data_IF_241864047692
#
_entry.id   IF_241864047692
#
_cell.length_a   1.000
_cell.length_b   1.000
_cell.length_c   1.000
_cell.angle_alpha   90.00
_cell.angle_beta   90.00
_cell.angle_gamma   90.00
#
_symmetry.space_group_name_H-M   'P 1'
#
loop_
_entity.id
_entity.type
_entity.pdbx_description
1 polymer ?
#
# COMPACT_ATOMS: atom_id res chain seq x y z
N UNK A 1 12.07 -20.95 29.81
CA UNK A 1 11.39 -21.19 28.30
C UNK A 1 10.42 -20.57 27.82
N UNK A 2 10.31 -19.66 26.87
CA UNK A 2 9.23 -19.19 26.41
C UNK A 2 8.22 -20.06 25.64
N UNK A 3 6.86 -19.91 26.02
CA UNK A 3 5.83 -21.17 25.55
C UNK A 3 6.19 -20.89 24.04
N UNK A 4 6.11 -21.55 23.38
CA UNK A 4 5.81 -21.92 21.87
C UNK A 4 4.62 -21.78 21.65
N UNK A 5 3.58 -20.59 21.78
CA UNK A 5 2.42 -20.17 21.18
C UNK A 5 2.97 -20.49 19.78
N UNK A 6 2.02 -21.40 19.32
CA UNK A 6 1.60 -21.43 17.69
C UNK A 6 1.74 -19.73 17.31
N UNK A 7 3.11 -19.17 16.62
CA UNK A 7 3.40 -17.66 16.25
C UNK A 7 2.06 -17.58 14.85
N UNK A 8 1.27 -16.71 15.08
CA UNK A 8 0.39 -16.63 14.15
C UNK A 8 1.31 -15.95 13.27
N UNK A 9 0.86 -16.05 11.59
CA UNK A 9 1.44 -14.97 10.45
C UNK A 9 1.02 -13.60 10.49
N UNK A 10 1.99 -12.80 10.54
CA UNK A 10 1.31 -11.42 10.61
C UNK A 10 1.02 -10.90 8.99
N UNK A 11 0.31 -9.93 8.36
CA UNK A 11 -0.07 -9.72 7.42
C UNK A 11 -0.50 -8.50 7.54
N UNK A 12 0.17 -7.90 6.74
CA UNK A 12 -0.08 -6.12 6.65
C UNK A 12 -1.17 -5.78 5.85
N UNK A 13 -2.55 -5.21 5.63
CA UNK A 13 -3.05 -4.62 4.17
C UNK A 13 -2.97 -3.17 3.76
N UNK A 14 -3.14 -3.22 2.36
CA UNK A 14 -3.08 -1.62 2.18
C UNK A 14 -4.83 -1.55 1.38
N UNK A 15 -5.35 -0.38 1.13
CA UNK A 15 -6.43 0.26 0.77
C UNK A 15 -6.46 -0.39 -0.30
N UNK A 16 -5.44 -0.16 -1.34
CA UNK A 16 -5.64 -0.32 -3.04
C UNK A 16 -6.18 -2.16 -3.36
N UNK A 17 -5.98 -2.81 -1.89
CA UNK A 17 -6.53 -4.72 -2.29
C UNK A 17 -8.14 -4.47 -2.30
N UNK A 18 -8.35 -3.21 -1.34
CA UNK A 18 -10.24 -3.19 -1.74
C UNK A 18 -10.79 -2.54 -2.76
N UNK A 19 -10.09 -1.21 -3.23
CA UNK A 19 -9.97 -0.19 -3.56
C UNK A 19 -9.76 -0.46 -5.52
N UNK A 20 -8.41 -1.05 -5.56
CA UNK A 20 -8.22 -1.42 -7.44
C UNK A 20 -9.23 -2.39 -8.12
N UNK A 21 -9.41 -2.11 -9.13
CA UNK A 21 -10.52 -2.99 -10.19
C UNK A 21 -9.65 -4.05 -9.82
N UNK A 22 -8.50 -4.67 -10.50
CA UNK A 22 -7.72 -5.75 -11.05
C UNK A 22 -7.67 -6.72 -9.83
N UNK A 23 -7.96 -5.97 -8.12
CA UNK A 23 -7.26 -6.97 -7.11
C UNK A 23 -8.77 -6.92 -6.18
N UNK A 24 -9.59 -5.93 -6.26
CA UNK A 24 -10.88 -6.23 -5.32
C UNK A 24 -11.84 -7.01 -6.05
N UNK A 25 -12.13 -7.34 -7.32
CA UNK A 25 -13.00 -8.49 -7.99
C UNK A 25 -12.58 -9.67 -7.43
N UNK A 26 -11.78 -10.25 -6.58
CA UNK A 26 -11.73 -11.30 -5.98
C UNK A 26 -12.45 -11.74 -4.87
N UNK A 27 -13.02 -10.47 -4.56
CA UNK A 27 -13.30 -10.28 -2.92
C UNK A 27 -15.34 -9.56 -3.23
N UNK A 28 -15.09 -8.75 -3.90
CA UNK A 28 -16.24 -8.37 -4.11
C UNK A 28 -16.45 -7.25 -5.28
N UNK A 29 -17.78 -6.76 -5.86
CA UNK A 29 -18.08 -5.67 -6.88
C UNK A 29 -17.38 -4.40 -6.79
N UNK A 30 -17.85 -4.16 -5.52
CA UNK A 30 -17.41 -2.77 -4.89
C UNK A 30 -16.41 -2.86 -3.47
N UNK A 31 -15.57 -1.76 -3.19
CA UNK A 31 -14.64 -1.53 -1.97
C UNK A 31 -15.61 -1.92 -1.01
N UNK A 32 -16.63 -1.89 -0.62
CA UNK A 32 -17.40 -2.27 0.29
C UNK A 32 -17.46 -3.89 0.32
N UNK A 33 -18.38 -4.23 -0.53
CA UNK A 33 -18.44 -5.64 -0.98
C UNK A 33 -16.99 -6.37 -0.84
N UNK A 34 -15.69 -5.86 -1.30
CA UNK A 34 -14.87 -6.58 -1.42
C UNK A 34 -14.14 -6.55 -0.15
N UNK A 35 -14.22 -5.78 1.08
CA UNK A 35 -13.92 -5.63 2.43
C UNK A 35 -14.27 -6.56 3.21
N UNK A 36 -16.01 -7.13 3.04
CA UNK A 36 -16.85 -7.96 3.60
C UNK A 36 -16.50 -9.10 2.92
N UNK A 37 -16.57 -9.72 2.10
CA UNK A 37 -15.89 -11.01 1.41
C UNK A 37 -14.76 -11.15 1.96
N UNK A 38 -13.70 -10.23 2.09
CA UNK A 38 -12.25 -10.35 2.71
C UNK A 38 -12.26 -10.42 4.07
N UNK A 39 -13.44 -10.32 5.05
CA UNK A 39 -13.60 -10.34 5.87
C UNK A 39 -14.09 -11.69 6.72
N UNK A 40 -15.25 -12.47 5.51
CA UNK A 40 -16.12 -13.44 6.09
C UNK A 40 -14.60 -14.72 5.71
N UNK A 41 -13.58 -14.59 4.83
CA UNK A 41 -12.46 -15.38 4.77
C UNK A 41 -11.37 -15.25 5.84
N UNK A 42 -11.49 -14.33 6.56
CA UNK A 42 -10.63 -13.84 6.80
C UNK A 42 -11.09 -14.86 8.88
N UNK A 43 -12.49 -14.36 8.82
CA UNK A 43 -12.90 -14.82 10.04
C UNK A 43 -12.73 -16.52 10.42
N UNK A 44 -12.37 -17.29 9.20
CA UNK A 44 -12.28 -18.76 9.17
C UNK A 44 -10.62 -18.81 9.15
N UNK A 45 -9.81 -18.09 9.15
CA UNK A 45 -8.15 -18.06 9.03
C UNK A 45 -7.97 -17.75 10.62
N UNK A 46 -7.88 -18.26 11.96
CA UNK A 46 -7.19 -17.99 13.08
C UNK A 46 -5.40 -18.14 13.11
N UNK A 47 -4.76 -18.61 11.84
CA UNK A 47 -4.17 -18.48 11.73
C UNK A 47 -2.44 -17.40 11.50
N UNK A 48 -3.64 -16.29 10.76
CA UNK A 48 -3.09 -15.11 10.28
C UNK A 48 -3.76 -13.87 11.44
N UNK A 49 -2.78 -13.05 11.59
CA UNK A 49 -3.51 -11.73 12.13
C UNK A 49 -3.49 -10.83 11.06
N UNK A 50 -4.54 -10.06 10.82
CA UNK A 50 -4.45 -8.78 9.58
C UNK A 50 -4.12 -7.60 10.50
N UNK A 51 -3.55 -6.38 10.17
CA UNK A 51 -2.91 -5.55 10.54
C UNK A 51 -2.98 -4.30 9.28
N UNK A 52 -3.40 -2.77 9.76
CA UNK A 52 -3.15 -1.96 9.22
C UNK A 52 -3.44 -0.43 9.63
N UNK A 53 -1.98 0.37 9.32
CA UNK A 53 -1.86 1.33 9.37
C UNK A 53 -2.71 2.24 9.50
N UNK A 54 -2.84 3.27 10.40
CA UNK A 54 -3.61 4.44 10.82
C UNK A 54 -3.94 5.55 9.78
N UNK A 55 -2.98 5.44 8.93
CA UNK A 55 -3.25 6.07 8.15
C UNK A 55 -4.32 5.38 7.17
N UNK A 56 -3.82 4.34 6.84
CA UNK A 56 -4.29 3.66 5.58
C UNK A 56 -5.76 2.48 6.21
N UNK A 57 -5.79 2.80 7.62
CA UNK A 57 -7.31 2.61 7.94
C UNK A 57 -8.44 4.26 7.18
N UNK A 58 -7.55 5.09 8.09
CA UNK A 58 -8.44 6.14 7.42
C UNK A 58 -9.08 6.52 5.86
N UNK A 59 -7.84 6.12 5.12
CA UNK A 59 -7.69 6.05 3.68
C UNK A 59 -8.99 5.19 2.98
N UNK A 60 -9.05 4.32 3.91
CA UNK A 60 -9.81 3.43 2.86
C UNK A 60 -11.15 3.49 3.19
N UNK A 61 -11.76 4.24 4.79
CA UNK A 61 -12.70 4.68 4.93
C UNK A 61 -13.48 5.93 4.17
N UNK A 62 -12.80 6.52 3.27
CA UNK A 62 -13.11 7.41 2.19
C UNK A 62 -13.77 6.45 1.13
N UNK A 63 -13.45 5.05 0.99
CA UNK A 63 -14.24 4.22 -0.27
C UNK A 63 -15.18 3.73 0.39
N UNK A 64 -15.37 2.87 1.33
CA UNK A 64 -16.04 2.28 2.29
C UNK A 64 -17.23 2.36 2.55
N UNK A 65 -18.59 1.71 2.72
CA UNK A 65 -19.83 2.69 3.57
C UNK A 65 -19.60 1.72 4.49
N UNK A 66 -18.79 2.63 5.68
CA UNK A 66 -18.57 2.00 7.10
C UNK A 66 -19.86 1.54 7.64
N UNK A 67 -21.29 1.60 7.11
CA UNK A 67 -22.78 1.35 7.89
C UNK A 67 -23.30 -0.22 7.24
N UNK A 68 -22.48 -0.67 6.23
CA UNK A 68 -22.48 -1.99 5.27
C UNK A 68 -21.87 -3.08 5.58
N UNK A 69 -20.58 -2.26 6.35
CA UNK A 69 -19.41 -3.00 6.39
C UNK A 69 -19.55 -4.01 8.04
N UNK A 70 -19.15 -5.19 7.92
CA UNK A 70 -19.03 -6.19 9.37
C UNK A 70 -18.85 -5.75 10.66
N UNK A 71 -19.83 -6.05 11.26
CA UNK A 71 -19.27 -5.58 13.07
C UNK A 71 -17.95 -6.30 13.62
N UNK A 72 -17.10 -7.65 12.55
CA UNK A 72 -15.91 -8.18 13.07
C UNK A 72 -15.05 -7.05 12.11
N UNK A 73 -15.19 -5.84 11.58
CA UNK A 73 -14.12 -5.15 10.63
C UNK A 73 -13.10 -5.37 12.20
N UNK A 74 -13.33 -4.09 13.18
CA UNK A 74 -12.09 -3.61 13.54
C UNK A 74 -11.26 -5.03 14.80
N UNK A 75 -12.14 -6.04 15.24
CA UNK A 75 -11.86 -7.02 15.57
C UNK A 75 -10.87 -7.93 15.16
N UNK A 76 -11.06 -8.01 13.30
CA UNK A 76 -10.53 -9.14 12.63
C UNK A 76 -9.23 -8.29 12.19
N UNK A 77 -9.34 -6.67 11.69
CA UNK A 77 -7.87 -6.18 10.86
C UNK A 77 -7.67 -5.00 12.32
N UNK A 78 -6.13 -5.22 12.74
CA UNK A 78 -6.04 -4.55 13.66
C UNK A 78 -5.37 -3.23 13.13
N UNK A 79 -6.29 -1.99 13.49
CA UNK A 79 -5.80 -0.86 13.35
C UNK A 79 -4.02 -0.72 14.68
N UNK A 80 -2.83 -0.37 13.60
CA UNK A 80 -2.11 -0.03 14.76
C UNK A 80 -0.87 0.56 13.39
N UNK A 81 -0.75 1.98 14.18
CA UNK A 81 0.60 2.29 13.61
C UNK A 81 1.83 1.93 13.68
N UNK A 82 3.26 2.27 12.70
CA UNK A 82 4.38 1.82 13.17
C UNK A 82 4.91 2.70 14.71
N UNK A 83 5.59 2.08 15.21
CA UNK A 83 6.43 2.37 16.46
C UNK A 83 7.92 3.67 15.76
N UNK A 84 6.73 4.59 15.23
CA UNK A 84 7.83 6.10 14.24
C UNK A 84 8.95 6.16 15.32
N UNK A 85 8.95 6.39 16.55
CA UNK A 85 10.13 7.08 17.58
C UNK A 85 11.32 5.83 17.82
N UNK A 86 10.33 4.43 17.90
CA UNK A 86 11.58 3.15 18.23
C UNK A 86 12.34 2.25 17.35
N UNK A 87 11.69 2.67 15.57
CA UNK A 87 11.79 1.34 14.95
C UNK A 87 13.22 2.12 14.10
N UNK A 88 14.05 1.51 14.29
CA UNK A 88 15.30 1.63 13.66
C UNK A 88 15.19 1.14 12.04
N UNK A 89 15.64 2.44 11.14
CA UNK A 89 16.06 2.25 9.73
C UNK A 89 17.19 2.67 9.53
N UNK A 90 17.57 1.72 8.22
CA UNK A 90 19.23 1.99 7.67
C UNK A 90 19.38 2.92 7.31
N UNK A 91 20.34 4.08 7.71
CA UNK A 91 20.42 5.39 6.84
C UNK A 91 20.90 5.07 5.20
N UNK A 92 20.68 4.22 4.99
CA UNK A 92 21.38 3.70 3.22
C UNK A 92 19.68 4.23 2.54
N UNK A 93 18.20 4.02 3.29
CA UNK A 93 17.12 4.45 3.02
C UNK A 93 16.79 5.74 2.76
N UNK A 94 17.59 6.48 4.19
CA UNK A 94 17.40 8.22 3.24
C UNK A 94 18.17 8.41 2.10
N UNK A 95 19.63 8.03 1.97
CA UNK A 95 20.53 8.61 0.99
C UNK A 95 19.14 8.07 -0.50
N UNK A 96 19.46 6.97 -0.54
CA UNK A 96 18.43 6.52 -1.93
C UNK A 96 17.38 7.52 -2.00
N UNK A 97 16.40 7.63 -0.95
CA UNK A 97 15.42 8.54 -0.88
C UNK A 97 15.84 10.19 -1.14
N UNK A 98 16.89 10.91 -0.72
CA UNK A 98 17.36 12.04 -1.55
C UNK A 98 17.44 12.02 -2.65
N UNK A 99 18.17 10.69 -3.38
CA UNK A 99 18.77 10.48 -4.70
C UNK A 99 17.24 10.47 -5.78
N UNK A 100 16.55 9.67 -5.25
CA UNK A 100 15.73 10.28 -6.28
C UNK A 100 14.63 10.96 -5.85
N UNK A 101 14.65 11.76 -4.94
CA UNK A 101 13.79 12.88 -5.00
C UNK A 101 14.92 14.37 -5.49
N UNK A 102 15.98 13.86 -5.83
CA UNK A 102 16.99 15.05 -6.43
C UNK A 102 16.47 14.56 -8.25
N UNK A 103 16.49 13.44 -8.32
CA UNK A 103 16.22 13.01 -9.68
C UNK A 103 15.09 13.48 -9.94
N UNK A 104 13.96 13.12 -9.33
CA UNK A 104 12.49 14.38 -9.82
C UNK A 104 12.79 15.46 -9.73
N UNK A 105 13.51 15.81 -8.96
CA UNK A 105 13.35 17.55 -8.83
C UNK A 105 14.17 18.19 -10.20
N UNK A 106 14.82 17.46 -10.83
CA UNK A 106 15.95 17.70 -12.01
C UNK A 106 14.74 17.48 -13.20
N UNK A 107 13.97 16.41 -13.35
CA UNK A 107 12.87 15.82 -14.20
C UNK A 107 12.17 16.67 -14.31
N UNK A 108 11.69 17.32 -13.10
CA UNK A 108 10.44 18.13 -12.94
C UNK A 108 11.12 19.76 -13.74
N UNK A 109 11.87 20.01 -13.27
CA UNK A 109 13.01 21.06 -14.41
C UNK A 109 13.12 20.99 -15.26
N UNK A 110 13.87 19.92 -15.98
CA UNK A 110 13.33 19.38 -17.90
C UNK A 110 12.19 19.95 -18.07
N UNK A 111 10.99 19.36 -17.30
CA UNK A 111 9.37 19.59 -17.85
C UNK A 111 9.58 21.03 -18.48
N UNK A 112 9.56 21.74 -17.27
CA UNK A 112 9.63 23.80 -16.59
C UNK A 112 10.21 23.85 -18.32
N UNK A 113 11.89 23.71 -18.49
CA UNK A 113 12.34 24.45 -19.18
C UNK A 113 12.32 23.84 -21.08
N UNK A 114 11.78 22.73 -20.98
CA UNK A 114 10.81 22.54 -22.71
C UNK A 114 9.59 23.35 -22.26
N UNK A 115 8.85 23.10 -21.77
CA UNK A 115 7.66 23.98 -21.70
C UNK A 115 7.84 25.38 -22.23
N UNK A 116 8.85 26.34 -21.68
CA UNK A 116 9.73 27.35 -22.11
C UNK A 116 10.58 27.45 -23.39
N UNK A 117 11.10 26.49 -24.07
CA UNK A 117 11.51 26.29 -24.87
C UNK A 117 11.02 26.10 -26.01
N UNK A 118 10.03 25.15 -26.36
CA UNK A 118 9.00 24.99 -27.10
C UNK A 118 7.99 25.71 -26.96
N UNK A 119 8.00 27.12 -26.83
CA UNK A 119 6.81 28.03 -26.76
C UNK A 119 6.86 28.62 -28.29
N UNK A 120 5.64 27.54 -29.26
CA UNK A 120 5.37 28.26 -30.19
C UNK A 120 4.39 28.87 -30.17
N UNK A 121 3.37 29.22 -31.27
CA UNK A 121 2.46 30.47 -31.17
C UNK A 121 1.13 29.50 -30.75
N UNK A 122 1.28 27.96 -29.96
CA UNK A 122 0.52 27.84 -28.71
C UNK A 122 -0.29 29.07 -27.61
N UNK A 123 -1.64 28.77 -27.90
CA UNK A 123 -2.12 29.67 -26.69
C UNK A 123 -1.40 29.20 -25.31
N UNK A 124 -0.99 29.90 -24.54
CA UNK A 124 -0.72 30.16 -23.44
C UNK A 124 -1.22 28.83 -22.34
N UNK A 125 -2.58 29.14 -22.52
CA UNK A 125 -3.51 27.96 -21.45
C UNK A 125 -2.96 26.64 -21.93
N UNK A 126 -2.89 26.41 -23.02
CA UNK A 126 -2.45 24.66 -23.71
C UNK A 126 -0.93 24.41 -23.15
N UNK A 127 0.12 25.30 -23.42
CA UNK A 127 1.44 24.84 -22.75
C UNK A 127 1.07 24.84 -21.41
N UNK A 128 0.31 25.69 -20.88
CA UNK A 128 0.20 25.12 -19.12
C UNK A 128 -0.51 24.05 -18.77
N UNK A 129 -1.59 23.66 -19.78
CA UNK A 129 -2.45 22.20 -19.50
C UNK A 129 -1.06 21.55 -19.66
N UNK A 130 -0.46 21.49 -20.75
CA UNK A 130 0.70 20.10 -21.02
C UNK A 130 1.54 20.16 -20.23
N UNK A 131 2.13 21.53 -19.43
CA UNK A 131 2.98 21.19 -18.72
C UNK A 131 2.66 20.56 -17.28
N UNK A 132 1.47 21.05 -17.47
CA UNK A 132 0.94 20.19 -15.99
C UNK A 132 0.96 19.32 -15.84
N UNK A 133 0.35 18.56 -17.01
CA UNK A 133 -0.03 17.24 -17.29
C UNK A 133 1.16 15.95 -17.31
N UNK A 134 2.14 16.97 -18.44
CA UNK A 134 3.92 16.10 -17.94
C UNK A 134 4.70 16.04 -16.93
N UNK A 135 4.73 17.30 -16.44
CA UNK A 135 4.98 16.98 -14.91
C UNK A 135 3.98 16.26 -13.76
N UNK A 136 2.85 16.03 -13.74
CA UNK A 136 2.17 15.00 -13.35
C UNK A 136 2.03 14.05 -13.79
N UNK A 137 2.17 13.74 -14.59
CA UNK A 137 2.94 12.34 -15.32
C UNK A 137 4.01 11.66 -14.75
N UNK A 138 5.29 12.99 -14.82
CA UNK A 138 6.61 12.38 -14.68
C UNK A 138 6.79 12.46 -13.14
N UNK A 139 5.74 12.75 -12.43
CA UNK A 139 6.26 12.87 -10.84
C UNK A 139 5.45 11.48 -9.99
N UNK A 140 4.80 10.68 -11.58
CA UNK A 140 3.82 9.49 -10.88
C UNK A 140 4.65 7.89 -10.94
N UNK A 141 5.84 8.36 -11.31
CA UNK A 141 6.46 7.07 -11.79
C UNK A 141 7.32 6.93 -10.13
N UNK A 142 6.99 5.43 -9.77
CA UNK A 142 8.01 4.74 -8.81
C UNK A 142 8.18 5.53 -7.68
N UNK A 143 7.21 5.79 -6.52
CA UNK A 143 8.21 6.41 -5.69
C UNK A 143 7.03 6.29 -4.19
N UNK A 144 7.69 6.57 -3.20
CA UNK A 144 7.17 6.94 -1.65
C UNK A 144 7.05 7.92 -1.67
N UNK A 145 6.07 8.00 -2.06
CA UNK A 145 5.42 9.52 -1.86
C UNK A 145 4.41 9.81 -1.45
N UNK A 146 3.80 9.25 -0.28
CA UNK A 146 3.13 9.69 0.95
C UNK A 146 3.58 9.12 2.06
N UNK A 147 2.97 9.23 3.13
CA UNK A 147 3.38 9.14 4.66
C UNK A 147 2.37 7.80 5.19
N UNK A 148 1.47 7.91 4.06
CA UNK A 148 0.43 6.33 4.07
C UNK A 148 1.43 5.15 3.79
N UNK A 149 2.13 5.47 2.64
CA UNK A 149 3.12 4.07 2.37
C UNK A 149 4.60 4.17 3.00
N UNK A 150 4.73 4.79 3.54
CA UNK A 150 5.97 4.67 4.62
C UNK A 150 5.31 3.96 5.79
N UNK A 151 3.87 4.44 6.35
CA UNK A 151 3.78 3.57 7.57
C UNK A 151 3.12 2.22 7.15
N UNK A 152 2.74 2.14 6.11
CA UNK A 152 2.63 0.47 5.24
C UNK A 152 3.79 -0.44 5.46
N UNK A 153 4.92 0.34 5.03
CA UNK A 153 6.40 -0.84 5.15
C UNK A 153 7.21 -0.84 6.13
N UNK A 154 7.02 0.24 6.99
CA UNK A 154 7.58 0.31 8.54
C UNK A 154 6.49 -0.45 9.43
N UNK A 155 5.24 -0.39 9.36
CA UNK A 155 4.34 -1.76 10.20
C UNK A 155 4.71 -2.93 9.88
N UNK A 156 4.86 -2.88 8.83
CA UNK A 156 5.34 -4.68 7.88
C UNK A 156 6.80 -5.22 8.33
N UNK A 157 7.48 -3.87 8.39
CA UNK A 157 8.80 -4.51 8.74
C UNK A 157 8.90 -4.43 10.97
N UNK A 158 8.04 -4.01 11.46
CA UNK A 158 8.24 -4.01 12.93
C UNK A 158 7.84 -5.48 13.26
N UNK A 159 6.63 -5.68 12.61
CA UNK A 159 6.00 -6.85 12.56
C UNK A 159 6.32 -7.87 12.39
N UNK A 160 7.34 -8.38 11.61
CA UNK A 160 7.67 -8.84 10.26
C UNK A 160 6.76 -9.92 9.79
N UNK A 161 6.15 -8.96 9.17
CA UNK A 161 4.83 -9.25 8.47
C UNK A 161 4.73 -9.29 6.76
N UNK A 162 3.89 -10.27 6.33
CA UNK A 162 3.40 -10.00 5.29
C UNK A 162 3.23 -8.85 4.68
N UNK A 163 3.29 -8.10 3.78
CA UNK A 163 2.98 -7.35 3.13
C UNK A 163 2.08 -7.57 1.99
N UNK A 164 0.59 -6.86 1.66
CA UNK A 164 0.05 -7.25 0.57
C UNK A 164 -0.42 -5.37 0.13
N UNK A 165 -0.04 -4.89 -1.17
CA UNK A 165 -0.30 -4.20 -1.76
C UNK A 165 0.05 -3.88 -3.43
N UNK A 166 -0.64 -3.39 -4.13
CA UNK A 166 -0.56 -3.26 -5.74
C UNK A 166 0.52 -1.79 -5.89
N UNK A 167 0.49 -1.32 -4.79
CA UNK A 167 1.74 -0.38 -5.26
C UNK A 167 3.14 -0.59 -5.37
N UNK A 168 3.09 -0.42 -6.63
CA UNK A 168 4.90 -0.90 -7.03
C UNK A 168 5.91 -0.07 -6.78
N UNK A 169 6.17 1.38 -6.11
CA UNK A 169 6.35 1.73 -5.25
C UNK A 169 6.64 1.33 -3.79
N UNK A 170 5.82 0.90 -3.06
CA UNK A 170 5.83 0.44 -1.59
C UNK A 170 6.52 -0.55 -2.01
N UNK A 171 6.19 -1.15 -3.09
CA UNK A 171 7.01 -3.10 -3.01
C UNK A 171 8.36 -2.69 -3.42
N UNK A 172 9.21 -1.76 -4.30
CA UNK A 172 10.49 -1.69 -4.02
C UNK A 172 11.25 -1.05 -3.32
N UNK A 173 10.20 -0.51 -2.29
CA UNK A 173 10.98 0.43 -1.01
C UNK A 173 11.18 -1.11 0.38
N UNK A 174 9.96 -1.46 0.34
CA UNK A 174 9.98 -2.83 1.43
C UNK A 174 10.50 -3.97 0.68
N UNK A 175 11.33 -4.26 -0.45
CA UNK A 175 12.19 -4.85 -0.94
C UNK A 175 13.55 -4.81 0.08
N UNK A 176 13.97 -3.02 -0.73
CA UNK A 176 15.13 -2.69 0.32
C UNK A 176 15.31 -3.03 1.79
N UNK A 177 14.26 -3.23 2.49
CA UNK A 177 14.19 -3.43 3.81
C UNK A 177 13.84 -4.33 4.03
N UNK A 178 14.06 -5.68 3.39
CA UNK A 178 13.51 -6.88 3.73
C UNK A 178 12.30 -7.24 4.01
N UNK A 179 11.67 -6.29 3.77
CA UNK A 179 10.35 -6.95 4.19
C UNK A 179 9.09 -7.87 2.91
N UNK A 180 8.81 -9.00 3.70
CA UNK A 180 8.02 -9.93 3.26
C UNK A 180 7.09 -9.31 2.46
N UNK A 181 6.34 -9.62 0.80
CA UNK A 181 5.73 -9.26 0.16
C UNK A 181 4.78 -10.18 -0.58
N UNK A 182 3.53 -10.33 -0.90
CA UNK A 182 3.15 -10.79 -1.56
C UNK A 182 2.50 -10.48 -2.81
N UNK A 183 2.47 -10.68 -4.31
CA UNK A 183 1.76 -10.62 -5.25
C UNK A 183 0.06 -10.30 -5.07
N UNK A 184 -1.05 -9.41 -5.29
CA UNK A 184 -1.82 -9.08 -4.80
C UNK A 184 -3.13 -9.71 -5.54
N UNK A 185 -2.81 -10.22 -6.83
CA UNK A 185 -3.73 -10.90 -7.65
C UNK A 185 -3.55 -12.33 -7.00
N UNK A 186 -2.40 -12.79 -6.07
CA UNK A 186 -1.97 -14.07 -5.54
C UNK A 186 -2.90 -14.00 -4.10
N UNK A 187 -3.02 -13.02 -3.57
CA UNK A 187 -3.84 -12.87 -2.07
C UNK A 187 -4.73 -13.69 -1.71
N UNK A 188 -5.80 -13.60 -2.71
CA UNK A 188 -7.31 -14.73 -2.65
C UNK A 188 -6.94 -16.36 -2.31
N UNK A 189 -6.06 -16.40 -3.64
CA UNK A 189 -5.28 -18.23 -3.37
C UNK A 189 -4.24 -17.99 -2.22
N UNK A 190 -3.71 -17.54 -1.33
CA UNK A 190 -2.89 -16.89 -0.16
C UNK A 190 -3.84 -17.43 1.01
N UNK A 191 -4.81 -16.76 0.93
CA UNK A 191 -6.14 -17.16 1.97
C UNK A 191 -6.35 -17.88 1.66
N UNK A 192 -6.56 -18.70 1.20
CA UNK A 192 -7.73 -20.10 0.81
C UNK A 192 -7.13 -21.47 1.25
N UNK A 193 -5.34 -20.94 1.22
CA UNK A 193 -4.97 -22.10 1.31
C UNK A 193 -4.85 -22.74 3.61
N UNK A 194 -4.86 -21.80 3.99
CA UNK A 194 -5.38 -21.62 5.47
C UNK A 194 -6.76 -22.41 6.05
N UNK A 195 -7.99 -21.87 4.63
CA UNK A 195 -9.10 -22.55 5.40
C UNK A 195 -9.14 -24.05 4.80
N UNK A 196 -8.36 -24.63 4.03
CA UNK A 196 -8.19 -26.15 3.16
C UNK A 196 -7.25 -26.88 4.07
N UNK A 197 -6.05 -26.12 5.16
CA UNK A 197 -5.51 -26.98 6.56
C UNK A 197 -6.38 -27.39 7.42
N UNK A 198 -7.61 -27.07 7.38
CA UNK A 198 -8.36 -27.00 8.38
C UNK A 198 -9.49 -28.57 7.71
N UNK A 199 -9.45 -29.30 7.34
CA UNK A 199 -10.23 -30.41 6.30
C UNK A 199 -9.29 -31.56 6.20
N UNK A 200 -7.83 -31.73 6.99
CA UNK A 200 -7.58 -33.13 7.03
C UNK A 200 -6.86 -33.65 8.56
#
# INVERSE_FOLDING_TARGET
MKSVRSRKDKVVLDTSLFVNPEVRHDFGGSPTDALNGFLELAEKIPALEFYMPSSIFEELLNFVDINKVSGSFTALVRQKPPSKHELNSPALLLYEFVEEMRERVNKGMRIAEKAVRNKDNSPERELIQSMRKNYRDAMREVILDSKEDVDLIFLAKELDALLVTVDHGAIKWAEKLGVRWLIPTKFKDYLLSFVDEKGT
#
